data_IF_908493960508
#
_entry.id   IF_908493960508
#
_cell.length_a   1.000
_cell.length_b   1.000
_cell.length_c   1.000
_cell.angle_alpha   90.00
_cell.angle_beta   90.00
_cell.angle_gamma   90.00
#
_symmetry.space_group_name_H-M   'P 1'
#
loop_
_entity.id
_entity.type
_entity.pdbx_description
1 polymer ?
#
# COMPACT_ATOMS: atom_id res chain seq x y z
N UNK A 1 -5.53 22.74 15.80
CA UNK A 1 -5.96 21.36 15.53
C UNK A 1 -4.38 20.73 14.69
N UNK A 2 -3.99 19.54 15.14
CA UNK A 2 -2.39 19.15 15.05
C UNK A 2 -1.20 19.86 14.67
N UNK A 3 -0.93 20.58 15.43
CA UNK A 3 0.77 21.84 15.22
C UNK A 3 1.52 20.53 14.81
N UNK A 4 1.86 20.88 13.80
CA UNK A 4 3.80 20.48 13.01
C UNK A 4 4.60 21.06 13.53
N UNK A 5 5.64 19.85 13.69
CA UNK A 5 7.37 20.64 13.86
C UNK A 5 7.73 21.03 13.15
N UNK A 6 8.94 21.96 13.18
CA UNK A 6 9.30 22.59 12.34
C UNK A 6 10.16 21.92 11.35
N UNK A 7 10.37 20.27 11.95
CA UNK A 7 11.34 19.47 10.94
C UNK A 7 10.36 18.92 9.87
N UNK A 8 8.73 18.64 10.48
CA UNK A 8 7.58 18.08 9.75
C UNK A 8 7.38 18.97 8.36
N UNK A 9 6.73 20.36 9.01
CA UNK A 9 6.76 21.77 7.72
C UNK A 9 8.05 21.79 6.82
N UNK A 10 9.31 20.99 7.10
CA UNK A 10 10.69 21.64 6.02
C UNK A 10 10.28 20.38 5.20
N UNK A 11 10.11 18.81 5.83
CA UNK A 11 9.71 18.15 5.02
C UNK A 11 8.53 18.13 3.85
N UNK A 12 7.34 18.26 4.99
CA UNK A 12 6.04 18.68 3.95
C UNK A 12 6.27 19.61 2.64
N UNK A 13 6.97 21.17 2.84
CA UNK A 13 7.57 22.10 1.90
C UNK A 13 8.58 21.23 0.70
N UNK A 14 9.37 20.72 1.21
CA UNK A 14 10.68 19.95 -0.09
C UNK A 14 9.87 18.79 -0.62
N UNK A 15 8.83 18.23 0.16
CA UNK A 15 8.61 17.06 -0.58
C UNK A 15 7.32 17.89 -1.58
N UNK A 16 6.42 19.00 -1.45
CA UNK A 16 5.88 19.63 -2.46
C UNK A 16 6.46 19.93 -3.79
N UNK A 17 7.68 20.82 -3.07
CA UNK A 17 8.38 21.03 -4.20
C UNK A 17 8.58 20.42 -5.37
N UNK A 18 9.68 18.77 -4.36
CA UNK A 18 10.02 18.12 -5.37
C UNK A 18 9.12 17.88 -6.33
N UNK A 19 8.18 17.35 -5.93
CA UNK A 19 6.57 16.53 -6.58
C UNK A 19 6.48 17.46 -7.63
N UNK A 20 6.64 18.68 -7.95
CA UNK A 20 6.10 19.68 -8.56
C UNK A 20 7.27 20.30 -9.79
N UNK A 21 8.67 20.06 -8.66
CA UNK A 21 9.64 20.43 -9.34
C UNK A 21 10.00 19.08 -10.59
N UNK A 22 10.12 18.13 -9.97
CA UNK A 22 10.73 16.76 -10.47
C UNK A 22 9.59 15.52 -10.81
N UNK A 23 8.56 15.74 -10.87
CA UNK A 23 7.50 14.81 -11.02
C UNK A 23 6.65 14.87 -12.02
N UNK A 24 5.80 15.86 -11.85
CA UNK A 24 4.77 16.36 -12.03
C UNK A 24 5.04 16.59 -13.41
N UNK A 25 5.82 17.25 -13.87
CA UNK A 25 6.41 17.73 -15.48
C UNK A 25 6.75 16.15 -16.69
N UNK A 26 6.85 15.36 -15.38
CA UNK A 26 7.49 14.12 -16.34
C UNK A 26 6.13 12.96 -16.36
N UNK A 27 5.45 13.01 -15.08
CA UNK A 27 4.75 11.65 -14.78
C UNK A 27 3.84 11.15 -15.94
N UNK A 28 2.99 12.15 -17.01
CA UNK A 28 2.48 11.54 -17.97
C UNK A 28 3.32 10.13 -18.98
N UNK A 29 4.28 11.57 -19.22
CA UNK A 29 5.53 10.76 -19.94
C UNK A 29 5.77 9.66 -19.42
N UNK A 30 6.68 9.08 -18.18
CA UNK A 30 6.93 8.24 -17.53
C UNK A 30 5.72 6.77 -17.46
N UNK A 31 4.46 7.21 -16.75
CA UNK A 31 3.16 6.34 -17.57
C UNK A 31 2.76 5.76 -18.41
N UNK A 32 3.30 6.77 -19.81
CA UNK A 32 3.10 6.46 -21.30
C UNK A 32 4.67 5.35 -21.88
N UNK A 33 5.37 5.72 -21.23
CA UNK A 33 6.82 4.83 -21.34
C UNK A 33 6.83 3.47 -21.03
N UNK A 34 5.81 3.23 -19.43
CA UNK A 34 5.72 2.25 -18.74
C UNK A 34 4.62 1.46 -19.61
N UNK A 35 3.82 1.81 -20.24
CA UNK A 35 3.01 1.17 -20.92
C UNK A 35 3.32 0.55 -21.91
N UNK A 36 4.13 1.63 -22.78
CA UNK A 36 4.94 0.91 -24.02
C UNK A 36 5.68 -0.26 -23.67
N UNK A 37 6.54 -0.13 -22.48
CA UNK A 37 7.47 -1.17 -22.29
C UNK A 37 6.78 -2.38 -21.57
N UNK A 38 5.51 -2.06 -21.18
CA UNK A 38 4.87 -3.64 -20.64
C UNK A 38 3.38 -3.75 -21.24
N UNK A 39 3.42 -3.92 -22.32
CA UNK A 39 2.05 -4.16 -23.02
C UNK A 39 1.39 -5.38 -22.74
N UNK A 40 1.83 -6.59 -22.31
CA UNK A 40 0.90 -7.36 -22.04
C UNK A 40 1.63 -7.99 -20.70
N UNK A 41 0.62 -9.24 -20.10
CA UNK A 41 0.90 -9.98 -18.84
C UNK A 41 2.00 -11.00 -18.85
N UNK A 42 3.15 -10.46 -19.67
CA UNK A 42 4.67 -11.15 -19.65
C UNK A 42 5.34 -10.22 -18.44
N UNK A 43 5.56 -10.77 -17.30
CA UNK A 43 5.98 -9.91 -16.46
C UNK A 43 8.26 -10.65 -16.31
N UNK A 44 8.38 -11.45 -16.88
CA UNK A 44 9.99 -11.94 -17.31
C UNK A 44 10.36 -10.82 -18.16
N UNK A 45 9.37 -9.50 -19.06
CA UNK A 45 10.28 -8.94 -19.71
C UNK A 45 10.17 -7.20 -19.44
N UNK A 46 8.89 -7.07 -18.16
CA UNK A 46 8.57 -6.19 -17.91
C UNK A 46 10.05 -5.26 -17.17
N UNK A 47 9.81 -3.83 -17.67
CA UNK A 47 10.73 -2.70 -17.45
C UNK A 47 10.39 -1.49 -16.74
N UNK A 48 10.95 -0.85 -15.51
CA UNK A 48 11.21 0.80 -15.66
C UNK A 48 11.74 1.57 -16.27
N UNK A 49 10.85 2.50 -16.83
CA UNK A 49 12.01 3.51 -17.47
C UNK A 49 13.64 4.62 -16.34
N UNK A 50 14.26 4.22 -16.83
CA UNK A 50 15.13 4.61 -16.54
C UNK A 50 15.45 5.71 -16.10
N UNK A 51 14.53 6.51 -16.06
CA UNK A 51 14.43 8.12 -15.24
C UNK A 51 13.81 7.62 -13.86
N UNK A 52 13.66 6.35 -12.94
CA UNK A 52 13.08 6.16 -12.23
C UNK A 52 14.23 6.20 -11.07
N UNK A 53 15.31 5.70 -12.01
CA UNK A 53 16.39 5.79 -11.19
C UNK A 53 17.07 7.09 -10.58
N UNK A 54 17.11 7.86 -12.04
CA UNK A 54 17.67 9.57 -11.95
C UNK A 54 16.86 10.27 -10.86
N UNK A 55 15.15 10.14 -10.35
CA UNK A 55 14.36 10.49 -9.24
C UNK A 55 14.59 9.89 -8.38
N UNK A 56 15.13 8.93 -8.17
CA UNK A 56 15.40 8.43 -6.73
C UNK A 56 16.75 8.74 -6.11
N UNK A 57 17.44 8.96 -7.07
CA UNK A 57 19.00 9.34 -7.20
C UNK A 57 18.69 11.22 -6.19
N UNK A 58 17.82 11.68 -6.93
CA UNK A 58 17.87 13.13 -6.72
C UNK A 58 16.80 13.35 -5.35
N UNK A 59 16.09 12.34 -4.95
CA UNK A 59 15.11 12.08 -3.55
C UNK A 59 16.04 11.89 -3.05
N UNK A 60 17.09 11.19 -2.98
CA UNK A 60 17.96 10.81 -1.94
C UNK A 60 19.24 11.82 -1.48
N UNK A 61 19.39 12.56 -2.49
CA UNK A 61 20.24 13.94 -2.26
C UNK A 61 19.54 14.93 -1.92
N UNK A 62 18.24 14.66 -2.17
CA UNK A 62 17.42 15.93 -1.22
C UNK A 62 16.97 15.61 0.25
N UNK A 63 17.44 14.28 0.62
CA UNK A 63 17.28 14.06 2.09
C UNK A 63 15.21 13.54 2.05
N UNK A 64 15.09 12.94 0.77
CA UNK A 64 13.77 12.78 0.97
C UNK A 64 13.46 11.16 0.86
N UNK A 65 13.75 10.61 1.97
CA UNK A 65 13.99 8.81 1.60
C UNK A 65 13.86 8.20 2.84
N UNK A 66 13.10 6.90 2.44
CA UNK A 66 12.50 5.96 3.59
C UNK A 66 11.96 7.28 4.46
N UNK A 67 10.71 8.08 4.59
CA UNK A 67 10.31 8.95 5.02
C UNK A 67 9.15 8.32 5.90
N UNK A 68 8.89 7.09 5.66
CA UNK A 68 7.39 6.29 6.77
C UNK A 68 8.34 6.04 7.56
N UNK A 69 9.49 5.47 7.88
CA UNK A 69 10.18 4.58 9.30
C UNK A 69 10.77 5.84 9.90
N UNK A 70 9.98 4.95 11.60
CA UNK A 70 10.20 6.64 12.62
C UNK A 70 11.34 6.35 13.16
N UNK A 71 12.50 5.41 12.70
CA UNK A 71 13.76 5.58 13.20
C UNK A 71 14.59 6.70 12.40
N UNK A 72 15.12 7.64 13.25
CA UNK A 72 16.22 8.52 12.68
C UNK A 72 17.30 8.01 12.26
N UNK A 73 17.69 6.99 12.33
CA UNK A 73 18.76 6.33 11.51
C UNK A 73 19.10 5.58 10.79
N UNK A 74 17.90 4.93 10.21
CA UNK A 74 17.31 4.21 8.96
C UNK A 74 16.38 4.82 8.17
N UNK A 75 15.86 5.96 8.46
CA UNK A 75 14.56 6.90 7.76
C UNK A 75 14.54 8.24 8.46
N UNK A 76 13.80 9.07 8.05
CA UNK A 76 13.30 9.86 8.58
C UNK A 76 12.89 10.47 9.89
N UNK A 77 12.63 9.52 10.78
CA UNK A 77 12.16 9.65 12.10
C UNK A 77 10.44 10.28 12.55
N UNK A 78 10.39 10.40 11.50
CA UNK A 78 8.78 11.46 11.83
C UNK A 78 8.15 10.61 12.46
N UNK A 79 7.12 10.77 13.03
CA UNK A 79 5.69 10.65 13.69
C UNK A 79 4.35 10.46 12.73
N UNK A 80 3.48 9.27 12.93
CA UNK A 80 2.73 8.71 11.81
C UNK A 80 2.29 10.34 11.47
N UNK A 81 2.01 10.77 12.26
CA UNK A 81 1.40 12.13 12.22
C UNK A 81 1.72 13.39 11.01
N UNK A 82 2.94 13.34 11.63
CA UNK A 82 4.05 14.13 10.79
C UNK A 82 4.11 13.56 9.55
N UNK A 83 4.11 12.27 8.82
CA UNK A 83 4.29 11.34 8.13
C UNK A 83 2.86 11.43 7.14
N UNK A 84 1.99 11.46 7.98
CA UNK A 84 0.63 11.42 7.22
C UNK A 84 0.08 12.56 6.30
N UNK A 85 1.16 13.59 6.39
CA UNK A 85 0.70 14.81 5.61
C UNK A 85 1.90 15.18 4.48
N UNK A 86 2.83 14.10 4.39
CA UNK A 86 3.61 13.80 3.20
C UNK A 86 3.07 12.87 2.37
N UNK A 87 2.47 11.62 3.01
CA UNK A 87 2.00 10.57 2.45
C UNK A 87 0.76 10.78 1.72
N UNK A 88 -0.15 12.11 2.36
CA UNK A 88 -1.25 12.79 1.63
C UNK A 88 -0.24 13.47 0.37
N UNK A 89 0.40 14.34 0.13
CA UNK A 89 1.03 14.62 -0.59
C UNK A 89 1.81 13.59 -2.00
N UNK A 90 2.49 12.47 -1.75
CA UNK A 90 2.47 11.66 -2.52
C UNK A 90 1.32 10.91 -2.99
N UNK A 91 0.09 10.42 -2.53
CA UNK A 91 -0.83 10.28 -2.74
C UNK A 91 -1.12 11.03 -4.14
N UNK A 92 -1.40 12.10 -4.72
CA UNK A 92 -1.27 12.77 -5.75
C UNK A 92 -0.53 12.61 -7.05
N UNK A 93 0.42 11.56 -6.96
CA UNK A 93 0.79 11.17 -8.31
C UNK A 93 0.98 9.58 -7.61
N UNK A 94 0.61 8.58 -8.88
CA UNK A 94 1.11 6.95 -8.65
C UNK A 94 2.74 7.07 -8.97
N UNK A 95 3.84 8.00 -9.33
CA UNK A 95 4.72 7.50 -9.41
C UNK A 95 5.72 7.53 -7.61
N UNK A 96 5.36 8.81 -6.91
CA UNK A 96 6.17 9.37 -6.11
C UNK A 96 6.27 8.36 -4.75
N UNK A 97 5.31 7.70 -4.31
CA UNK A 97 5.52 6.99 -3.22
C UNK A 97 6.66 6.05 -3.87
N UNK A 98 7.20 5.52 -4.47
CA UNK A 98 8.31 4.55 -4.97
C UNK A 98 9.88 5.44 -5.52
N UNK A 99 9.77 6.71 -5.71
CA UNK A 99 10.38 7.80 -5.84
C UNK A 99 11.14 7.75 -4.46
N UNK A 100 10.46 8.11 -3.77
CA UNK A 100 10.67 8.10 -1.90
C UNK A 100 11.11 7.06 -1.57
N UNK A 101 10.61 5.73 -1.88
CA UNK A 101 10.93 4.83 -1.56
C UNK A 101 9.75 4.48 -0.07
N UNK A 102 8.59 5.10 -0.33
CA UNK A 102 7.51 4.91 0.45
C UNK A 102 6.59 3.79 -0.08
N UNK A 103 6.55 3.18 -0.82
CA UNK A 103 5.44 2.17 -2.13
C UNK A 103 5.33 1.39 -0.70
N UNK A 104 4.26 1.02 -1.20
CA UNK A 104 3.64 -0.92 -0.77
C UNK A 104 4.32 -1.68 -1.59
N UNK A 105 4.39 -2.54 -1.39
CA UNK A 105 4.35 -3.45 -0.04
C UNK A 105 5.57 -3.33 0.82
N UNK A 106 6.75 -2.85 0.26
CA UNK A 106 8.36 -2.46 0.61
C UNK A 106 8.29 -2.04 2.01
N UNK A 107 7.39 -0.42 2.00
CA UNK A 107 7.42 -0.26 3.41
C UNK A 107 7.18 -0.98 4.67
N UNK A 108 5.95 -1.64 4.30
CA UNK A 108 5.22 -2.66 5.32
C UNK A 108 5.92 -3.87 5.63
N UNK A 109 7.12 -4.41 4.69
CA UNK A 109 8.06 -5.22 4.93
C UNK A 109 9.24 -4.69 5.45
N UNK A 110 9.74 -3.45 5.40
CA UNK A 110 10.68 -3.18 5.64
C UNK A 110 10.29 -2.73 7.40
N UNK A 111 9.35 -2.07 7.71
CA UNK A 111 9.01 -1.76 9.01
C UNK A 111 8.91 -3.17 10.07
N UNK A 112 8.49 -4.30 9.13
CA UNK A 112 8.57 -5.48 9.77
C UNK A 112 10.05 -6.07 9.85
N UNK A 113 10.51 -6.25 9.27
CA UNK A 113 12.03 -6.27 9.20
C UNK A 113 12.62 -5.56 10.35
N UNK A 114 12.33 -4.45 10.21
CA UNK A 114 13.01 -3.32 11.22
C UNK A 114 12.58 -3.75 12.98
N UNK A 115 11.33 -4.33 12.76
CA UNK A 115 10.58 -4.96 14.47
C UNK A 115 11.35 -6.01 14.77
N UNK A 116 11.15 -7.05 13.44
CA UNK A 116 11.36 -8.85 14.24
C UNK A 116 12.39 -9.12 13.47
N UNK A 117 13.08 -8.26 12.27
CA UNK A 117 14.02 -9.70 12.00
C UNK A 117 15.15 -9.20 12.87
N UNK A 118 16.15 -10.76 12.74
CA UNK A 118 17.65 -10.88 13.53
C UNK A 118 18.46 -10.17 12.51
N UNK A 119 19.74 -9.79 13.27
CA UNK A 119 21.17 -8.92 12.52
C UNK A 119 20.99 -9.63 11.16
N UNK A 120 20.96 -10.75 10.87
CA UNK A 120 21.69 -11.58 9.51
C UNK A 120 20.53 -10.67 8.63
N UNK A 121 19.01 -11.31 9.40
CA UNK A 121 18.15 -10.76 8.06
C UNK A 121 17.82 -9.15 7.74
N UNK A 122 18.11 -8.64 8.72
CA UNK A 122 18.11 -6.84 8.36
C UNK A 122 19.81 -6.34 7.85
N UNK A 123 20.51 -7.35 7.85
CA UNK A 123 21.68 -7.41 6.88
C UNK A 123 21.60 -7.69 5.70
N UNK A 124 21.24 -8.58 5.56
CA UNK A 124 20.60 -9.13 4.20
C UNK A 124 19.77 -8.48 3.26
N UNK A 125 18.59 -8.44 3.98
CA UNK A 125 17.25 -7.61 3.77
C UNK A 125 16.88 -6.72 3.38
N UNK A 126 16.48 -5.96 5.01
CA UNK A 126 16.41 -5.01 5.34
C UNK A 126 17.01 -3.48 4.37
N UNK A 127 18.42 -3.67 4.86
CA UNK A 127 19.56 -2.68 4.25
C UNK A 127 19.40 -2.51 2.58
N UNK A 128 19.17 -3.62 1.63
CA UNK A 128 19.06 -3.31 0.38
C UNK A 128 17.57 -2.89 0.10
N UNK A 129 16.22 -3.18 0.84
CA UNK A 129 15.44 -2.49 0.69
C UNK A 129 15.12 -0.80 0.86
N UNK A 130 16.00 -0.61 2.01
CA UNK A 130 15.81 0.51 2.57
C UNK A 130 17.09 1.82 1.41
N UNK A 131 17.86 1.01 1.09
CA UNK A 131 18.91 1.65 0.42
C UNK A 131 18.20 1.79 -1.30
N UNK A 132 16.78 0.85 -1.21
CA UNK A 132 16.16 1.08 -3.00
C UNK A 132 16.74 -0.01 -3.87
N UNK A 133 17.21 -0.52 -3.34
CA UNK A 133 18.18 -1.54 -4.51
C UNK A 133 17.50 -2.81 -5.12
N UNK A 134 16.34 -3.53 -4.12
CA UNK A 134 15.75 -4.54 -3.99
C UNK A 134 14.31 -3.96 -4.41
N UNK A 135 13.33 -4.95 -4.33
CA UNK A 135 11.86 -5.31 -4.36
C UNK A 135 11.32 -6.15 -3.22
N UNK A 136 10.56 -6.26 -2.96
CA UNK A 136 9.96 -6.94 -2.04
C UNK A 136 8.58 -7.59 -2.12
N UNK A 137 8.13 -8.64 -1.43
CA UNK A 137 6.86 -9.35 -1.93
C UNK A 137 6.12 -9.74 -0.52
N UNK A 138 4.79 -9.65 -0.06
CA UNK A 138 3.99 -10.47 0.49
C UNK A 138 3.11 -11.37 0.50
N UNK A 139 3.35 -12.48 0.88
CA UNK A 139 2.56 -13.73 0.15
C UNK A 139 1.75 -13.84 1.60
N UNK A 140 0.47 -13.60 1.21
CA UNK A 140 -0.51 -14.31 2.30
C UNK A 140 -2.03 -14.99 1.73
N UNK A 141 -2.69 -13.96 1.34
CA UNK A 141 -3.85 -14.66 0.63
C UNK A 141 -3.55 -15.59 -0.48
N UNK A 142 -4.44 -16.94 -0.42
CA UNK A 142 -4.75 -17.62 -0.64
C UNK A 142 -5.89 -18.04 -1.88
N UNK A 143 -5.50 -18.53 -3.24
CA UNK A 143 -7.19 -18.79 -4.17
C UNK A 143 -7.62 -19.62 -3.61
N UNK A 144 -7.56 -20.44 -3.22
CA UNK A 144 -8.49 -21.72 -2.34
C UNK A 144 -9.59 -21.49 -1.25
N UNK A 145 -8.84 -20.19 -0.53
CA UNK A 145 -10.17 -20.17 0.45
C UNK A 145 -10.39 -18.59 0.86
N UNK A 146 -11.18 -18.87 1.75
CA UNK A 146 -11.31 -17.04 2.22
C UNK A 146 -10.24 -16.43 3.06
N UNK A 147 -9.38 -15.80 2.66
CA UNK A 147 -8.31 -15.24 2.95
C UNK A 147 -8.55 -14.12 4.03
N UNK A 148 -9.66 -13.45 3.73
CA UNK A 148 -10.15 -12.22 4.61
C UNK A 148 -9.92 -13.12 6.27
N UNK A 149 -10.90 -14.18 6.04
CA UNK A 149 -10.00 -14.96 8.08
C UNK A 149 -8.66 -15.01 7.86
N UNK A 150 -7.47 -14.57 8.32
CA UNK A 150 -6.24 -15.30 8.41
C UNK A 150 -6.56 -17.16 9.04
N UNK A 151 -7.44 -16.99 9.43
CA UNK A 151 -7.15 -19.01 10.14
C UNK A 151 -7.69 -19.95 9.02
N UNK A 152 -8.17 -19.38 7.95
CA UNK A 152 -8.74 -20.39 7.28
C UNK A 152 -7.22 -20.12 6.17
N UNK A 153 -6.05 -20.16 6.51
CA UNK A 153 -4.93 -20.41 5.53
C UNK A 153 -4.31 -22.04 5.65
N UNK A 154 -4.32 -22.12 4.52
CA UNK A 154 -3.74 -23.84 4.30
C UNK A 154 -2.39 -23.84 3.73
N UNK A 155 -1.76 -22.90 2.74
CA UNK A 155 -0.53 -23.48 3.09
C UNK A 155 0.64 -23.19 3.85
N UNK A 156 1.54 -24.30 4.06
CA UNK A 156 2.07 -24.88 5.43
C UNK A 156 3.72 -24.38 5.19
N UNK A 157 4.06 -23.95 6.12
CA UNK A 157 5.59 -24.01 6.56
C UNK A 157 5.50 -25.31 7.74
N UNK A 158 6.51 -26.27 7.34
CA UNK A 158 6.93 -27.22 8.19
C UNK A 158 8.37 -27.51 8.40
N UNK A 159 8.95 -28.10 9.96
CA UNK A 159 9.75 -27.86 10.27
C UNK A 159 10.72 -29.32 9.95
N UNK A 160 11.64 -29.50 8.83
CA UNK A 160 12.47 -30.64 8.51
C UNK A 160 13.78 -30.74 9.02
N UNK A 161 14.48 -30.97 10.70
CA UNK A 161 15.89 -30.90 10.51
C UNK A 161 15.97 -29.56 11.01
N UNK A 162 17.12 -28.68 10.29
CA UNK A 162 17.40 -27.47 10.11
C UNK A 162 17.06 -26.85 9.08
N UNK A 163 15.86 -27.38 8.14
CA UNK A 163 15.18 -26.47 7.07
C UNK A 163 13.61 -25.85 7.52
N UNK A 164 12.86 -25.47 6.49
CA UNK A 164 11.41 -25.16 6.79
C UNK A 164 11.23 -25.37 5.26
N UNK A 165 10.11 -26.06 4.88
CA UNK A 165 9.52 -27.01 3.75
C UNK A 165 8.13 -26.45 3.92
N UNK A 166 8.26 -25.59 2.51
CA UNK A 166 7.16 -24.42 2.07
C UNK A 166 6.47 -25.33 1.47
N UNK A 167 5.04 -25.52 1.20
CA UNK A 167 3.93 -25.50 0.33
C UNK A 167 2.51 -25.01 0.18
N UNK A 168 2.28 -24.68 -0.99
CA UNK A 168 1.03 -23.85 -1.50
C UNK A 168 1.03 -22.97 -2.50
N UNK A 169 -0.29 -22.55 -2.82
CA UNK A 169 -0.06 -21.06 -3.64
C UNK A 169 -0.68 -19.87 -3.32
N UNK A 170 -0.46 -18.65 -3.11
CA UNK A 170 -0.68 -17.58 -3.05
C UNK A 170 -0.83 -16.67 -4.03
N UNK A 171 -1.64 -15.48 -3.94
CA UNK A 171 -2.30 -14.76 -4.99
C UNK A 171 -2.17 -13.38 -4.57
N UNK A 172 -2.46 -12.61 -5.46
CA UNK A 172 -2.28 -10.64 -5.13
C UNK A 172 -1.11 -10.79 -4.10
N UNK A 173 -0.12 -11.18 -4.66
CA UNK A 173 1.51 -10.82 -4.11
C UNK A 173 2.49 -9.38 -5.14
N UNK A 174 1.44 -8.38 -4.69
CA UNK A 174 2.06 -7.27 -5.06
C UNK A 174 3.54 -6.70 -5.13
N UNK A 175 4.18 -6.48 -6.44
CA UNK A 175 5.52 -6.47 -6.51
C UNK A 175 6.04 -7.58 -7.40
N UNK A 176 5.23 -8.34 -7.61
CA UNK A 176 6.04 -9.98 -8.00
C UNK A 176 6.26 -9.87 -9.34
N UNK A 177 5.75 -8.92 -10.17
CA UNK A 177 6.49 -8.76 -11.67
C UNK A 177 7.06 -7.72 -11.83
N UNK A 178 7.78 -6.63 -10.77
CA UNK A 178 9.12 -6.22 -10.72
C UNK A 178 10.30 -6.69 -10.58
N UNK A 179 11.20 -6.52 -11.84
CA UNK A 179 11.99 -6.89 -12.27
C UNK A 179 13.35 -7.34 -10.99
N UNK A 180 13.00 -6.10 -9.72
CA UNK A 180 13.96 -6.06 -8.73
C UNK A 180 13.32 -6.57 -7.32
N UNK A 181 12.30 -7.33 -7.96
CA UNK A 181 11.89 -8.06 -6.23
C UNK A 181 12.87 -9.36 -6.37
N UNK A 182 12.99 -9.35 -4.80
CA UNK A 182 14.09 -10.52 -4.85
C UNK A 182 13.59 -11.31 -3.66
N UNK A 183 12.65 -10.63 -2.74
CA UNK A 183 12.52 -11.45 -1.47
C UNK A 183 11.29 -11.58 -1.22
N UNK A 184 10.65 -13.03 -0.91
CA UNK A 184 8.86 -12.91 -0.22
C UNK A 184 9.06 -13.16 1.03
N UNK A 185 7.92 -12.56 1.90
CA UNK A 185 7.80 -12.89 3.22
C UNK A 185 6.58 -13.40 3.04
N UNK A 186 6.87 -15.05 3.36
CA UNK A 186 5.49 -15.77 3.34
C UNK A 186 4.83 -16.00 4.00
N UNK A 187 3.42 -15.82 4.74
CA UNK A 187 3.05 -16.11 5.48
C UNK A 187 2.11 -17.25 5.56
N UNK A 188 2.50 -18.86 6.87
CA UNK A 188 2.27 -19.99 6.48
C UNK A 188 1.13 -20.20 7.42
N UNK A 189 0.72 -21.48 7.68
CA UNK A 189 0.48 -22.43 8.87
C UNK A 189 1.75 -23.03 8.92
N UNK A 190 1.96 -23.07 10.38
CA UNK A 190 2.94 -23.95 11.32
C UNK A 190 2.09 -24.51 12.30
N UNK A 191 1.84 -25.83 11.81
CA UNK A 191 1.28 -26.89 13.20
C UNK A 191 1.82 -27.51 13.95
N UNK A 192 1.49 -26.52 15.12
CA UNK A 192 1.94 -26.92 16.54
C UNK A 192 1.19 -27.15 17.63
N UNK A 193 0.76 -28.92 18.02
CA UNK A 193 -0.30 -29.45 18.66
C UNK A 193 -0.23 -28.65 20.40
N UNK A 194 1.13 -27.99 20.85
CA UNK A 194 1.14 -27.28 22.03
C UNK A 194 0.96 -25.95 22.23
N UNK A 195 0.41 -25.42 20.95
CA UNK A 195 0.41 -24.28 20.83
C UNK A 195 -1.26 -23.64 20.50
N UNK A 196 -1.84 -22.52 20.65
CA UNK A 196 -2.76 -22.49 20.93
C UNK A 196 -3.00 -21.78 19.48
N UNK A 197 -4.45 -21.53 19.12
CA UNK A 197 -5.20 -21.20 17.69
C UNK A 197 -4.23 -19.83 17.19
N UNK A 198 -3.95 -19.07 18.05
CA UNK A 198 -3.56 -18.20 17.30
C UNK A 198 -1.40 -18.32 17.00
N UNK A 199 -1.16 -19.31 17.62
CA UNK A 199 -0.01 -19.19 17.78
C UNK A 199 0.01 -20.66 16.48
N UNK A 200 -0.77 -21.17 15.51
CA UNK A 200 -0.16 -22.14 14.43
C UNK A 200 0.17 -21.27 13.34
N UNK A 201 0.75 -20.04 12.90
CA UNK A 201 0.78 -19.35 11.85
C UNK A 201 2.25 -18.78 11.66
N UNK A 202 2.97 -18.75 11.30
CA UNK A 202 4.43 -18.20 11.04
C UNK A 202 4.96 -17.09 9.52
N UNK A 203 5.97 -16.52 9.90
CA UNK A 203 6.31 -15.61 8.61
C UNK A 203 7.71 -16.13 8.32
N UNK A 204 8.26 -16.52 7.11
CA UNK A 204 9.26 -16.60 6.27
C UNK A 204 9.83 -16.38 5.48
N UNK A 205 10.92 -15.41 5.58
CA UNK A 205 11.83 -15.14 4.53
C UNK A 205 12.20 -15.99 3.03
N UNK A 206 11.52 -15.65 1.75
CA UNK A 206 12.08 -16.95 0.91
C UNK A 206 12.18 -15.97 -0.26
N UNK A 207 13.90 -16.32 -0.56
CA UNK A 207 14.17 -15.80 -2.28
C UNK A 207 13.81 -16.20 -3.52
N UNK A 208 13.45 -14.99 -4.19
CA UNK A 208 12.44 -15.83 -4.99
C UNK A 208 12.53 -16.17 -5.77
N UNK A 209 13.98 -16.62 -5.83
CA UNK A 209 15.07 -17.76 -6.93
C UNK A 209 15.46 -18.97 -6.35
N UNK A 210 14.42 -19.29 -4.99
CA UNK A 210 14.83 -20.15 -4.65
C UNK A 210 13.93 -21.73 -5.41
N UNK A 211 14.45 -22.49 -5.16
CA UNK A 211 14.18 -24.04 -6.15
C UNK A 211 12.51 -24.33 -5.52
N UNK A 212 11.62 -24.40 -6.65
CA UNK A 212 10.00 -24.87 -6.24
C UNK A 212 9.26 -23.18 -5.99
N UNK A 213 9.73 -22.33 -6.12
CA UNK A 213 9.04 -20.99 -6.15
C UNK A 213 8.56 -20.58 -7.48
N UNK A 214 7.51 -20.60 -8.36
CA UNK A 214 7.05 -20.93 -9.72
C UNK A 214 5.60 -19.42 -9.75
N UNK A 215 6.56 -18.64 -10.06
CA UNK A 215 5.42 -17.37 -10.70
C UNK A 215 4.68 -17.90 -11.82
N UNK A 216 3.10 -17.80 -11.52
CA UNK A 216 2.33 -18.98 -12.33
C UNK A 216 1.61 -18.13 -13.11
N UNK A 217 1.48 -16.30 -13.05
CA UNK A 217 0.81 -15.56 -13.90
C UNK A 217 0.65 -14.45 -13.25
N UNK A 218 0.27 -12.83 -13.56
CA UNK A 218 0.04 -11.76 -12.99
C UNK A 218 -1.32 -11.88 -13.34
N UNK A 219 -1.87 -10.83 -12.09
CA UNK A 219 -3.28 -10.60 -12.40
C UNK A 219 -3.65 -8.91 -12.61
N UNK A 220 -4.90 -8.94 -13.84
CA UNK A 220 -4.88 -7.73 -14.06
C UNK A 220 -6.32 -6.92 -13.26
N UNK A 221 -6.43 -5.53 -12.84
CA UNK A 221 -7.45 -5.26 -12.48
C UNK A 221 -8.16 -4.41 -13.47
N UNK A 222 -9.38 -4.60 -13.78
CA UNK A 222 -9.87 -3.93 -14.59
C UNK A 222 -9.19 -3.85 -15.91
N UNK A 223 -8.72 -4.91 -16.33
CA UNK A 223 -7.64 -5.39 -17.37
C UNK A 223 -6.18 -4.42 -17.35
N UNK A 224 -6.01 -3.54 -16.08
CA UNK A 224 -4.53 -3.41 -16.45
C UNK A 224 -3.67 -4.03 -15.39
N UNK A 225 -2.17 -4.31 -15.38
CA UNK A 225 -1.62 -5.46 -14.66
C UNK A 225 -0.92 -4.55 -13.83
N UNK A 226 -0.83 -3.11 -13.54
CA UNK A 226 0.06 -2.37 -12.73
C UNK A 226 1.29 -2.28 -13.14
N UNK A 227 1.88 -3.41 -14.14
CA UNK A 227 2.99 -2.96 -14.88
C UNK A 227 3.76 -1.86 -14.49
N UNK A 228 5.20 -2.11 -14.39
CA UNK A 228 5.99 -3.72 -13.87
C UNK A 228 6.17 -4.15 -12.51
N UNK A 229 5.13 -3.12 -11.72
CA UNK A 229 5.23 -3.37 -9.89
C UNK A 229 3.87 -5.07 -10.06
N UNK A 230 3.11 -4.94 -10.68
CA UNK A 230 2.07 -6.29 -10.87
C UNK A 230 1.44 -6.83 -9.90
N UNK A 231 1.04 -7.82 -9.94
CA UNK A 231 -0.17 -8.33 -8.73
C UNK A 231 0.20 -9.72 -9.07
N UNK A 232 0.99 -10.97 -8.38
CA UNK A 232 1.44 -12.19 -9.02
C UNK A 232 0.32 -13.10 -8.42
N UNK A 233 0.40 -14.54 -9.15
CA UNK A 233 0.27 -15.73 -8.41
C UNK A 233 1.13 -16.42 -8.71
N UNK A 234 1.34 -16.96 -7.04
CA UNK A 234 2.81 -18.20 -7.07
C UNK A 234 2.37 -18.71 -6.39
N UNK A 235 3.06 -20.11 -7.07
CA UNK A 235 3.01 -21.34 -5.91
C UNK A 235 4.71 -21.55 -5.31
N UNK A 236 4.40 -22.54 -3.86
CA UNK A 236 5.47 -23.00 -3.62
C UNK A 236 5.28 -24.45 -3.50
N UNK A 237 6.13 -25.43 -4.24
CA UNK A 237 6.57 -26.95 -4.14
C UNK A 237 7.48 -26.95 -3.67
N UNK A 238 7.68 -27.65 -2.08
CA UNK A 238 9.02 -28.33 -1.42
C UNK A 238 9.64 -27.13 -1.60
N UNK A 239 9.56 -25.84 -1.69
CA UNK A 239 10.79 -25.17 -1.02
C UNK A 239 11.35 -25.13 -0.14
N UNK A 240 12.67 -24.69 0.29
CA UNK A 240 13.06 -25.76 1.32
C UNK A 240 14.28 -24.26 1.96
N UNK A 241 13.91 -23.73 2.88
CA UNK A 241 14.99 -22.78 3.23
C UNK A 241 15.77 -22.93 5.13
N UNK A 242 16.58 -22.40 5.26
CA UNK A 242 17.23 -22.66 6.65
C UNK A 242 15.89 -22.09 7.82
N UNK A 243 16.11 -23.20 8.81
CA UNK A 243 15.31 -22.68 9.90
C UNK A 243 15.40 -21.00 10.42
N UNK A 244 16.21 -19.94 10.25
CA UNK A 244 16.89 -19.23 10.37
C UNK A 244 15.99 -18.36 9.76
N UNK A 245 15.28 -18.59 8.67
CA UNK A 245 14.27 -17.58 7.61
C UNK A 245 13.15 -17.28 8.36
N UNK A 246 12.66 -18.22 9.46
CA UNK A 246 11.54 -17.69 10.29
C UNK A 246 12.29 -15.98 10.50
N UNK A 247 10.70 -15.24 10.52
CA UNK A 247 11.11 -13.98 11.48
C UNK A 247 10.27 -14.17 12.17
N UNK A 248 11.31 -13.65 13.19
CA UNK A 248 10.93 -13.84 14.76
C UNK A 248 10.73 -15.47 15.34
N UNK A 249 10.21 -16.03 15.40
CA UNK A 249 9.93 -17.58 15.43
C UNK A 249 8.37 -18.23 15.04
N UNK A 250 9.12 -19.66 15.02
CA UNK A 250 7.71 -20.35 14.62
C UNK A 250 6.58 -19.89 15.88
N UNK A 251 4.87 -19.88 14.67
CA UNK A 251 3.85 -19.47 15.38
C UNK A 251 3.58 -17.79 15.86
N UNK A 252 4.73 -17.09 15.84
CA UNK A 252 4.36 -15.46 16.12
C UNK A 252 3.89 -15.45 14.52
N UNK A 253 3.38 -15.69 13.34
CA UNK A 253 2.41 -15.08 12.09
C UNK A 253 1.87 -14.32 12.23
N UNK A 254 0.84 -14.62 13.87
CA UNK A 254 -0.18 -13.56 13.70
C UNK A 254 0.41 -12.00 14.73
N UNK A 255 1.16 -12.48 15.29
CA UNK A 255 1.22 -11.10 16.33
C UNK A 255 2.65 -9.85 15.42
N UNK A 256 3.21 -10.64 14.39
CA UNK A 256 3.55 -9.82 13.32
C UNK A 256 3.00 -9.36 12.06
N UNK A 257 1.68 -10.07 11.90
CA UNK A 257 0.84 -9.29 11.29
C UNK A 257 0.32 -8.23 11.64
N UNK A 258 -0.14 -8.38 12.39
CA UNK A 258 -1.13 -7.18 13.50
C UNK A 258 0.28 -5.43 13.62
N UNK A 259 1.40 -6.41 14.09
CA UNK A 259 2.29 -5.02 14.07
C UNK A 259 2.58 -4.27 12.30
N UNK A 260 2.43 -5.33 11.03
CA UNK A 260 2.91 -4.31 9.86
C UNK A 260 1.53 -4.19 9.84
N UNK A 261 0.64 -4.54 9.76
CA UNK A 261 -0.83 -4.13 8.98
C UNK A 261 -1.07 -2.80 9.91
N UNK A 262 -1.10 -2.06 11.00
CA UNK A 262 -1.34 -1.24 10.86
C UNK A 262 -1.05 0.01 10.47
N UNK A 263 0.64 0.36 10.56
CA UNK A 263 1.13 1.60 10.25
C UNK A 263 0.51 1.57 8.41
N UNK A 264 0.28 -0.08 7.69
CA UNK A 264 0.37 0.03 6.33
C UNK A 264 -0.84 0.28 6.03
N UNK A 265 -2.24 0.01 6.79
CA UNK A 265 -3.18 0.32 6.59
C UNK A 265 -3.55 2.11 6.29
N UNK A 266 -3.24 2.47 7.10
CA UNK A 266 -3.43 4.25 7.27
C UNK A 266 -1.96 4.82 6.27
N UNK A 267 -1.30 4.27 5.68
CA UNK A 267 -0.38 4.78 4.61
C UNK A 267 -1.09 4.72 3.90
N UNK A 268 -1.61 3.65 3.41
CA UNK A 268 -2.40 3.75 2.10
C UNK A 268 -4.01 5.03 2.49
N UNK A 269 -4.01 5.21 3.41
CA UNK A 269 -5.64 6.19 3.53
C UNK A 269 -4.81 7.29 3.60
N UNK A 270 -3.77 7.86 4.04
CA UNK A 270 -3.22 9.25 3.62
C UNK A 270 -3.38 9.31 2.35
N UNK A 271 -2.37 8.16 1.54
CA UNK A 271 -2.61 8.27 -0.05
C UNK A 271 -3.90 8.90 -0.53
N UNK A 272 -4.81 8.03 -0.53
CA UNK A 272 -6.15 7.98 -0.79
C UNK A 272 -6.79 9.37 -0.57
N UNK A 273 -6.50 9.87 0.47
CA UNK A 273 -6.60 11.62 0.22
C UNK A 273 -6.48 12.32 -0.69
N UNK A 274 -4.60 12.15 -1.02
CA UNK A 274 -4.36 13.26 -2.26
C UNK A 274 -4.64 12.38 -3.43
N UNK A 275 -5.07 11.51 -3.68
CA UNK A 275 -5.42 11.02 -4.79
C UNK A 275 -6.74 11.63 -5.01
N UNK A 276 -7.58 11.56 -4.10
CA UNK A 276 -9.13 12.68 -4.46
C UNK A 276 -8.94 13.80 -4.12
N UNK A 277 -8.01 15.00 -3.83
CA UNK A 277 -7.55 15.87 -4.04
C UNK A 277 -7.31 16.20 -5.41
N UNK A 278 -6.36 15.00 -5.88
CA UNK A 278 -6.06 15.51 -7.32
C UNK A 278 -6.97 15.12 -8.42
N UNK A 279 -7.85 14.42 -7.79
CA UNK A 279 -9.61 13.88 -9.11
C UNK A 279 -10.17 15.01 -8.82
N UNK A 280 -10.02 15.56 -7.32
CA UNK A 280 -10.69 17.15 -7.57
C UNK A 280 -10.93 17.80 -8.29
N UNK A 281 -9.63 18.31 -7.84
CA UNK A 281 -8.37 19.40 -8.97
C UNK A 281 -8.85 19.08 -10.69
N UNK A 282 -8.89 17.58 -10.83
CA UNK A 282 -8.68 17.66 -12.46
C UNK A 282 -10.35 17.38 -12.66
N UNK A 283 -11.26 17.47 -12.11
CA UNK A 283 -12.41 17.50 -11.81
C UNK A 283 -13.07 18.73 -12.23
N UNK A 284 -12.48 19.90 -11.43
CA UNK A 284 -13.16 21.78 -11.54
C UNK A 284 -11.96 22.24 -13.13
N UNK A 285 -10.97 21.93 -13.01
CA UNK A 285 -10.59 22.10 -14.05
C UNK A 285 -10.62 21.63 -15.39
N UNK A 286 -11.53 20.97 -15.36
CA UNK A 286 -11.83 20.09 -16.90
C UNK A 286 -12.88 20.78 -17.10
N UNK A 287 -13.72 21.25 -15.58
CA UNK A 287 -15.38 21.41 -15.67
C UNK A 287 -15.60 22.83 -16.44
N UNK A 288 -14.47 23.37 -15.66
CA UNK A 288 -14.34 25.04 -16.40
C UNK A 288 -13.80 25.19 -16.99
N UNK A 289 -13.06 23.90 -18.06
CA UNK A 289 -12.65 24.72 -19.40
C UNK A 289 -13.11 23.65 -20.78
N UNK A 290 -14.35 23.53 -20.37
CA UNK A 290 -15.49 22.96 -21.35
C UNK A 290 -16.71 23.66 -21.27
N UNK A 291 -17.08 23.61 -22.44
CA UNK A 291 -18.47 23.78 -22.77
C UNK A 291 -19.73 22.88 -23.22
N UNK A 292 -21.24 22.97 -22.76
CA UNK A 292 -21.83 22.62 -23.55
C UNK A 292 -23.33 22.87 -23.31
N UNK A 293 -24.40 23.05 -24.07
CA UNK A 293 -25.59 23.33 -23.50
C UNK A 293 -25.46 25.29 -23.27
N UNK A 294 -24.69 25.61 -23.65
CA UNK A 294 -24.44 27.02 -24.13
C UNK A 294 -23.88 27.64 -22.47
N UNK A 295 -23.24 26.60 -21.62
CA UNK A 295 -22.29 26.44 -20.17
C UNK A 295 -21.33 26.14 -20.28
N UNK A 296 -20.35 26.61 -19.41
CA UNK A 296 -18.98 25.43 -19.02
C UNK A 296 -19.82 24.10 -18.26
N UNK A 297 -19.24 23.44 -18.21
CA UNK A 297 -19.79 21.67 -17.83
C UNK A 297 -19.76 22.01 -16.25
N UNK A 298 -18.87 22.54 -15.80
CA UNK A 298 -19.06 23.53 -14.06
C UNK A 298 -20.54 23.68 -13.50
N UNK A 299 -20.85 24.33 -14.31
CA UNK A 299 -22.35 25.67 -14.41
C UNK A 299 -23.73 25.02 -14.93
N UNK A 300 -23.39 23.11 -15.02
CA UNK A 300 -24.45 22.47 -15.34
C UNK A 300 -24.97 21.41 -14.35
N UNK A 301 -26.18 21.67 -14.24
CA UNK A 301 -27.18 21.24 -12.92
C UNK A 301 -26.73 21.40 -11.89
N UNK A 302 -26.27 19.69 -11.22
CA UNK A 302 -25.76 19.72 -10.00
C UNK A 302 -23.98 19.39 -9.58
N UNK A 303 -23.57 19.58 -10.86
CA UNK A 303 -21.94 19.42 -10.99
C UNK A 303 -21.21 20.69 -10.14
N UNK A 304 -22.03 21.80 -9.63
CA UNK A 304 -21.21 22.22 -8.14
C UNK A 304 -21.49 22.06 -7.14
N UNK A 305 -22.59 21.08 -7.01
CA UNK A 305 -23.42 20.13 -5.53
C UNK A 305 -22.24 19.46 -5.60
N UNK A 306 -21.67 18.71 -6.57
CA UNK A 306 -20.41 17.30 -6.68
C UNK A 306 -19.20 17.78 -6.22
N UNK A 307 -18.64 19.38 -6.33
CA UNK A 307 -17.81 19.68 -6.15
C UNK A 307 -17.86 20.21 -4.56
N UNK A 308 -19.20 20.44 -3.76
CA UNK A 308 -19.18 20.56 -3.00
C UNK A 308 -19.07 19.55 -1.93
N UNK A 309 -19.88 18.56 -2.05
CA UNK A 309 -19.52 17.04 -1.78
C UNK A 309 -18.41 16.33 -1.28
N UNK A 310 -17.45 16.42 -3.10
CA UNK A 310 -16.26 16.01 -2.82
C UNK A 310 -15.52 16.86 -1.82
N UNK A 311 -15.51 18.02 -1.42
CA UNK A 311 -14.69 18.80 -0.72
C UNK A 311 -15.48 18.56 0.76
N UNK A 312 -16.27 18.13 1.17
CA UNK A 312 -17.07 17.68 2.17
C UNK A 312 -16.45 16.41 2.75
N UNK A 313 -16.42 15.27 2.30
CA UNK A 313 -15.65 14.51 2.27
C UNK A 313 -14.55 14.09 2.08
N UNK A 314 -13.49 14.56 1.46
CA UNK A 314 -12.54 14.76 1.39
C UNK A 314 -11.91 14.97 2.83
N UNK A 315 -12.27 16.56 3.48
CA UNK A 315 -11.98 17.23 4.79
C UNK A 315 -12.57 16.01 6.18
N UNK A 316 -13.31 15.53 5.31
CA UNK A 316 -14.20 14.41 6.69
C UNK A 316 -12.82 13.28 7.00
N UNK A 317 -12.95 12.58 6.03
CA UNK A 317 -11.78 11.75 5.67
C UNK A 317 -10.20 11.97 6.20
N UNK A 318 -9.43 13.12 5.86
CA UNK A 318 -8.10 13.63 6.32
C UNK A 318 -8.39 14.17 7.44
N UNK A 319 -9.79 14.45 7.75
CA UNK A 319 -9.82 14.63 9.99
C UNK A 319 -9.74 13.48 10.55
N UNK A 320 -10.39 12.31 9.96
CA UNK A 320 -10.61 11.38 10.55
C UNK A 320 -9.38 10.46 10.63
N UNK A 321 -8.06 10.68 9.28
CA UNK A 321 -6.65 10.00 9.12
C UNK A 321 -5.84 10.49 10.18
N UNK A 322 -6.02 12.03 10.17
CA UNK A 322 -5.34 12.47 11.43
C UNK A 322 -5.32 12.32 12.98
N UNK A 323 -6.70 11.84 13.45
CA UNK A 323 -7.02 11.44 14.01
C UNK A 323 -6.57 9.99 14.72
N UNK A 324 -6.58 9.22 13.86
CA UNK A 324 -5.92 8.27 13.87
C UNK A 324 -4.55 7.75 14.10
N UNK A 325 -3.65 8.90 13.32
CA UNK A 325 -2.57 8.60 13.10
C UNK A 325 -1.77 9.72 14.67
N UNK A 326 -3.03 10.55 15.14
CA UNK A 326 -2.49 11.27 16.53
C UNK A 326 -2.81 9.84 17.65
N UNK A 327 -3.51 9.44 17.72
CA UNK A 327 -3.83 8.15 18.34
C UNK A 327 -2.36 7.13 18.54
N UNK A 328 -2.50 6.77 16.84
CA UNK A 328 -1.56 5.81 16.82
C UNK A 328 0.25 6.65 17.62
N UNK A 329 0.58 7.55 17.81
CA UNK A 329 1.32 8.30 18.64
C UNK A 329 0.97 8.79 19.96
N UNK A 330 0.26 8.59 20.15
CA UNK A 330 -0.12 8.93 21.46
C UNK A 330 -0.71 7.93 22.42
N UNK A 331 -0.91 6.92 22.26
CA UNK A 331 -1.97 5.75 22.97
C UNK A 331 -1.18 4.07 22.56
N UNK A 332 -0.87 4.67 21.16
CA UNK A 332 -0.22 3.24 20.36
C UNK A 332 -1.44 2.58 19.30
N UNK A 333 -0.73 1.75 18.47
CA UNK A 333 -1.35 1.04 17.43
C UNK A 333 -2.94 0.49 18.24
N UNK A 334 -3.15 -0.39 19.65
CA UNK A 334 -3.84 -0.88 20.05
C UNK A 334 -4.85 -0.46 20.65
N UNK A 335 -4.96 0.69 20.81
CA UNK A 335 -5.95 2.06 21.18
C UNK A 335 -6.51 2.56 20.17
N UNK A 336 -5.72 2.66 19.06
CA UNK A 336 -6.13 3.08 17.78
C UNK A 336 -7.38 2.46 16.90
N UNK A 337 -7.09 0.92 17.43
CA UNK A 337 -8.13 -0.16 16.36
C UNK A 337 -9.21 0.48 15.68
N UNK A 338 -9.84 1.05 16.52
CA UNK A 338 -11.13 1.46 15.99
C UNK A 338 -11.06 2.51 15.29
N UNK A 339 -9.91 3.64 14.77
CA UNK A 339 -10.09 4.93 14.19
C UNK A 339 -9.01 4.10 12.79
N UNK A 340 -7.87 3.52 13.11
CA UNK A 340 -7.75 2.78 11.87
C UNK A 340 -8.79 1.62 10.96
N UNK A 341 -9.19 1.03 11.89
CA UNK A 341 -10.45 0.64 11.16
C UNK A 341 -11.76 1.19 10.41
N UNK A 342 -11.94 2.27 10.96
CA UNK A 342 -12.99 3.67 10.07
C UNK A 342 -12.22 4.01 9.19
N UNK A 343 -11.16 4.85 9.08
CA UNK A 343 -10.45 5.11 8.08
C UNK A 343 -10.41 4.21 6.63
N UNK A 344 -9.56 2.91 7.07
CA UNK A 344 -9.45 1.88 6.36
C UNK A 344 -10.94 1.59 5.37
N UNK A 345 -12.01 1.76 5.76
CA UNK A 345 -13.59 1.78 5.35
C UNK A 345 -13.81 3.36 4.58
N UNK A 346 -13.51 4.44 5.26
CA UNK A 346 -13.77 5.65 4.82
C UNK A 346 -13.19 6.58 3.35
N UNK A 347 -11.49 5.79 3.90
CA UNK A 347 -10.87 6.51 2.81
C UNK A 347 -10.63 6.11 1.66
N UNK A 348 -10.96 4.68 0.96
CA UNK A 348 -10.91 4.38 -0.15
C UNK A 348 -12.43 4.74 -1.02
N UNK A 349 -13.46 4.01 0.21
CA UNK A 349 -15.03 4.95 -0.27
C UNK A 349 -14.99 6.74 -1.11
N UNK A 350 -14.20 7.12 0.37
CA UNK A 350 -14.33 8.23 -0.73
C UNK A 350 -13.89 8.35 -1.76
N UNK A 351 -11.90 8.45 -2.14
CA UNK A 351 -11.84 8.49 -3.64
C UNK A 351 -12.55 7.95 -4.33
N UNK A 352 -13.19 6.46 -4.23
CA UNK A 352 -13.73 6.20 -5.45
C UNK A 352 -14.61 7.09 -5.81
N UNK A 353 -15.53 7.49 -4.68
CA UNK A 353 -16.92 8.35 -4.96
C UNK A 353 -16.30 9.72 -5.89
N UNK A 354 -15.00 10.46 -5.25
CA UNK A 354 -14.78 11.61 -5.88
C UNK A 354 -14.11 11.12 -7.26
N UNK A 355 -13.31 9.89 -7.62
CA UNK A 355 -12.75 9.97 -8.83
C UNK A 355 -13.87 9.64 -9.66
N UNK A 356 -15.07 8.44 -9.32
CA UNK A 356 -15.92 8.24 -10.13
C UNK A 356 -16.87 9.97 -10.74
N UNK A 357 -16.78 10.84 -9.98
CA UNK A 357 -17.66 12.13 -9.99
C UNK A 357 -16.66 13.25 -11.38
N UNK A 358 -15.17 12.76 -11.13
CA UNK A 358 -14.31 13.49 -11.70
C UNK A 358 -14.53 12.82 -13.54
N UNK A 359 -14.11 10.72 -13.30
CA UNK A 359 -14.36 10.38 -14.76
C UNK A 359 -15.78 10.84 -15.70
N UNK A 360 -17.01 10.85 -14.71
CA UNK A 360 -18.12 11.71 -15.14
C UNK A 360 -18.43 13.27 -15.67
N UNK A 361 -17.04 13.78 -15.27
CA UNK A 361 -17.23 15.53 -15.78
C UNK A 361 -15.98 15.41 -16.91
N UNK A 362 -14.98 14.26 -17.67
CA UNK A 362 -14.08 14.29 -18.42
C UNK A 362 -15.12 13.49 -19.49
N UNK A 363 -15.96 12.55 -19.30
CA UNK A 363 -16.27 12.13 -20.62
C UNK A 363 -15.86 11.06 -20.70
N UNK A 364 -15.90 10.43 -22.38
CA UNK A 364 -14.89 9.65 -22.90
C UNK A 364 -13.41 9.54 -22.22
N UNK A 365 -12.84 10.79 -21.74
CA UNK A 365 -11.23 11.32 -21.82
C UNK A 365 -11.42 10.29 -20.36
N UNK A 366 -12.07 10.42 -19.27
CA UNK A 366 -12.10 9.86 -17.91
C UNK A 366 -12.15 8.63 -18.06
N UNK A 367 -12.41 7.67 -19.09
CA UNK A 367 -12.00 6.77 -18.90
C UNK A 367 -10.89 5.93 -19.80
N UNK A 368 -10.04 6.49 -20.50
CA UNK A 368 -8.87 6.29 -21.09
C UNK A 368 -7.85 6.55 -20.03
N UNK A 369 -6.51 6.12 -20.97
CA UNK A 369 -5.16 6.79 -19.92
C UNK A 369 -4.60 7.93 -20.24
N UNK A 370 -5.44 8.99 -20.92
CA UNK A 370 -5.03 10.14 -21.15
C UNK A 370 -4.83 11.35 -19.87
N UNK A 371 -5.79 10.65 -18.48
CA UNK A 371 -5.83 11.18 -17.27
C UNK A 371 -5.18 10.07 -16.56
N UNK A 372 -4.91 10.31 -15.16
CA UNK A 372 -4.65 9.55 -14.13
C UNK A 372 -6.15 8.51 -13.03
N UNK A 373 -7.13 8.84 -14.06
CA UNK A 373 -8.25 8.77 -12.97
C UNK A 373 -8.78 6.91 -13.14
N UNK A 374 -8.30 6.63 -14.19
CA UNK A 374 -8.58 5.16 -14.21
C UNK A 374 -7.64 4.62 -13.16
N UNK A 375 -5.99 5.06 -12.93
CA UNK A 375 -6.10 4.02 -12.21
C UNK A 375 -6.07 4.91 -10.78
N UNK A 376 -6.48 5.80 -10.26
CA UNK A 376 -7.07 6.22 -9.06
C UNK A 376 -8.45 5.58 -8.62
N UNK A 377 -9.57 5.28 -9.85
CA UNK A 377 -10.49 4.49 -9.62
C UNK A 377 -9.93 2.79 -9.24
N UNK A 378 -9.23 2.46 -10.07
CA UNK A 378 -8.41 1.07 -9.75
C UNK A 378 -8.07 1.07 -8.32
N UNK A 379 -7.54 2.06 -7.47
CA UNK A 379 -6.74 2.13 -6.42
C UNK A 379 -7.85 2.14 -5.18
N UNK A 380 -8.72 2.77 -5.82
CA UNK A 380 -9.82 2.96 -4.66
C UNK A 380 -10.63 2.07 -4.55
N UNK A 381 -11.22 1.36 -5.80
CA UNK A 381 -11.78 -0.10 -5.86
C UNK A 381 -10.95 -1.08 -5.26
N UNK A 382 -9.64 -1.28 -5.43
CA UNK A 382 -8.83 -2.44 -4.90
C UNK A 382 -8.67 -2.37 -3.08
N UNK A 383 -8.34 -0.42 -2.38
CA UNK A 383 -8.35 -0.58 -1.57
C UNK A 383 -9.51 -1.34 -0.53
N UNK A 384 -10.34 -1.21 -0.91
CA UNK A 384 -11.67 -2.12 -0.24
C UNK A 384 -11.53 -3.72 0.08
N UNK A 385 -10.80 -4.16 -0.75
CA UNK A 385 -10.06 -5.10 -0.56
C UNK A 385 -8.87 -6.04 0.21
N UNK A 386 -7.89 -4.90 -0.74
CA UNK A 386 -6.61 -5.23 0.19
C UNK A 386 -6.90 -4.65 1.36
N UNK A 387 -5.54 -5.30 2.42
CA UNK A 387 -5.11 -5.26 3.72
C UNK A 387 -6.68 -5.45 4.46
N UNK A 388 -7.75 -6.30 4.27
CA UNK A 388 -8.58 -6.43 4.94
C UNK A 388 -10.27 -5.87 4.22
N UNK A 389 -11.25 -6.94 3.91
CA UNK A 389 -12.23 -6.04 3.03
C UNK A 389 -12.92 -5.08 4.39
N UNK A 390 -14.04 -3.98 3.24
CA UNK A 390 -14.47 -3.20 4.40
C UNK A 390 -15.23 -3.79 5.51
N UNK A 391 -16.12 -5.12 4.71
CA UNK A 391 -16.89 -5.87 6.02
C UNK A 391 -15.78 -6.70 7.32
N UNK A 392 -14.97 -6.71 7.32
CA UNK A 392 -14.39 -7.21 8.14
C UNK A 392 -13.77 -5.82 9.19
N UNK A 393 -13.59 -4.68 8.29
CA UNK A 393 -13.68 -3.65 9.13
C UNK A 393 -14.43 -2.97 10.38
N UNK A 394 -15.44 -3.13 9.28
CA UNK A 394 -16.62 -2.71 10.34
C UNK A 394 -17.32 -4.20 11.28
N UNK A 395 -16.84 -4.87 11.08
CA UNK A 395 -17.05 -5.96 12.06
C UNK A 395 -16.40 -5.61 13.18
N UNK A 396 -15.14 -5.22 13.02
CA UNK A 396 -14.15 -4.96 14.29
C UNK A 396 -14.66 -3.62 14.87
N UNK A 397 -15.07 -2.68 14.27
CA UNK A 397 -15.95 -0.87 15.05
C UNK A 397 -17.33 -1.59 15.28
N UNK A 398 -18.14 -2.41 15.06
CA UNK A 398 -19.06 -2.63 15.84
C UNK A 398 -19.34 -3.97 16.92
N UNK A 399 -18.15 -4.89 17.09
CA UNK A 399 -17.82 -5.54 17.99
C UNK A 399 -17.06 -4.29 19.28
N UNK A 400 -16.69 -3.71 18.89
CA UNK A 400 -15.44 -2.41 20.13
C UNK A 400 -16.42 -1.84 20.44
N UNK A 401 -18.00 -1.47 19.75
CA UNK A 401 -18.76 -0.54 20.15
C UNK A 401 -19.70 -0.80 21.06
N UNK A 402 -20.21 -2.46 20.81
CA UNK A 402 -20.73 -2.98 21.40
C UNK A 402 -20.28 -3.50 22.56
N UNK A 403 -19.36 -3.67 22.67
CA UNK A 403 -18.27 -4.02 23.78
C UNK A 403 -18.40 -2.66 25.24
N UNK A 404 -18.62 -1.56 24.69
CA UNK A 404 -18.39 -0.28 25.60
C UNK A 404 -20.03 -0.49 26.32
N UNK A 405 -20.98 -0.87 25.67
CA UNK A 405 -21.88 -1.37 26.33
C UNK A 405 -22.54 -2.76 27.20
N UNK A 406 -21.49 -3.35 26.86
CA UNK A 406 -21.20 -4.67 27.84
C UNK A 406 -21.75 -6.28 26.82
N UNK A 407 -21.98 -5.68 25.41
CA UNK A 407 -22.95 -6.56 24.99
C UNK A 407 -21.69 -6.84 24.09
N UNK A 408 -20.91 -8.16 24.38
CA UNK A 408 -19.65 -8.78 23.94
C UNK A 408 -19.58 -10.27 23.99
N UNK A 409 -19.23 -10.89 22.67
CA UNK A 409 -19.52 -12.47 22.77
C UNK A 409 -17.94 -12.91 23.08
#
# INVERSE_FOLDING_TARGET
MFALSERAQDFIARTQAFIQQEIEPIEKAFWDEVHQLNVDGDWTKWQWPAQLEQLKTKAKAAGLWNMFLPDSELGAGLSVQEYAHIAELTGRSLLAPTVFNCNAPDSGNMELLWRYGSQEQKQQWLQPLLNGEIRSVFCMTEPAVASSDATNMQATAVIDGDEIVLNGRKWWSSGLGDPNAKIIIFMAYTPDPNKDRHHQHSMVLVPIDTQGVTIERMLPVFGDYDAPHGHGQVSFDNVRVPVSNFIGGAGQGFEIAQGRLGPGRIHHCMRCIGAAEKALELMIDRGMSRKAFGKEILKLGGNLERVAEARVQIDQARLLTLYAAYKMDTLGNMAALTEISAIKVVAPTVLQNVVDMAIQIHGGEGVSRDTPLTAFFNQARSLRLADGPDEVHKGMIAKLELKKRGYGR
#
